data_IF_953839622903
#
_entry.id   IF_953839622903
#
_cell.length_a   1.000
_cell.length_b   1.000
_cell.length_c   1.000
_cell.angle_alpha   90.00
_cell.angle_beta   90.00
_cell.angle_gamma   90.00
#
_symmetry.space_group_name_H-M   'P 1'
#
loop_
_entity.id
_entity.type
_entity.pdbx_description
1 polymer ?
#
# COMPACT_ATOMS: atom_id res chain seq x y z
N UNK A 1 9.14 -20.26 17.97
CA UNK A 1 10.16 -20.21 16.47
C UNK A 1 9.62 -20.59 15.29
N UNK A 2 10.19 -19.69 14.17
CA UNK A 2 10.34 -19.61 13.02
C UNK A 2 11.03 -19.98 12.62
N UNK A 3 11.35 -20.94 11.52
CA UNK A 3 12.88 -21.40 10.87
C UNK A 3 12.44 -21.45 9.27
N UNK A 4 13.94 -20.93 9.21
CA UNK A 4 14.03 -21.40 7.74
C UNK A 4 15.17 -22.20 7.44
N UNK A 5 15.07 -23.01 6.47
CA UNK A 5 16.34 -24.06 6.14
C UNK A 5 16.18 -24.19 4.85
N UNK A 6 17.86 -24.10 4.47
CA UNK A 6 18.12 -24.68 3.17
C UNK A 6 18.67 -25.62 3.01
N UNK A 7 18.48 -26.70 2.22
CA UNK A 7 18.92 -27.84 2.00
C UNK A 7 19.17 -29.13 3.42
N UNK A 8 18.23 -28.68 4.13
CA UNK A 8 17.80 -29.44 5.96
C UNK A 8 18.66 -28.76 6.67
N UNK A 9 19.45 -27.58 6.59
CA UNK A 9 20.42 -26.65 7.46
C UNK A 9 19.35 -25.94 8.00
N UNK A 10 19.70 -25.36 8.80
CA UNK A 10 18.86 -23.95 9.82
C UNK A 10 19.64 -23.13 9.24
N UNK A 11 19.19 -22.06 8.73
CA UNK A 11 19.59 -20.61 8.51
C UNK A 11 18.78 -19.64 8.72
N UNK A 12 18.26 -19.80 9.41
CA UNK A 12 17.56 -18.15 10.13
C UNK A 12 16.64 -19.27 10.84
N UNK A 13 16.67 -18.44 12.63
CA UNK A 13 15.35 -18.39 13.27
C UNK A 13 15.06 -17.04 13.81
N UNK A 14 13.52 -17.04 13.98
CA UNK A 14 13.00 -15.70 14.59
C UNK A 14 11.79 -16.47 15.66
N UNK A 15 11.27 -15.76 16.61
CA UNK A 15 10.61 -16.05 17.87
C UNK A 15 9.04 -15.11 16.94
N UNK A 16 8.48 -16.57 16.97
CA UNK A 16 6.78 -15.94 16.50
C UNK A 16 6.42 -14.72 16.81
N UNK A 17 6.13 -14.79 18.03
CA UNK A 17 5.51 -13.05 18.83
C UNK A 17 6.71 -11.80 18.72
N UNK A 18 7.50 -11.83 17.49
CA UNK A 18 8.38 -10.37 16.64
C UNK A 18 7.83 -10.62 15.55
N UNK A 19 6.74 -11.37 14.92
CA UNK A 19 6.05 -11.37 13.68
C UNK A 19 4.66 -10.59 13.62
N UNK A 20 4.08 -10.06 12.67
CA UNK A 20 2.73 -9.67 12.32
C UNK A 20 2.49 -10.70 11.34
N UNK A 21 3.41 -11.07 10.61
CA UNK A 21 3.56 -11.53 9.46
C UNK A 21 4.19 -12.39 8.70
N UNK A 22 4.00 -13.22 7.91
CA UNK A 22 4.67 -14.09 6.91
C UNK A 22 4.70 -14.03 5.35
N UNK A 23 5.84 -13.22 4.85
CA UNK A 23 5.09 -13.72 3.08
C UNK A 23 6.03 -14.38 2.40
N UNK A 24 5.71 -15.60 2.01
CA UNK A 24 6.60 -16.20 1.30
C UNK A 24 6.07 -16.27 -0.42
N UNK A 25 7.74 -16.02 -1.22
CA UNK A 25 7.63 -15.89 -2.29
C UNK A 25 8.07 -17.37 -3.71
N UNK A 26 7.91 -18.25 -3.06
CA UNK A 26 8.11 -19.04 -3.89
C UNK A 26 6.41 -20.47 -4.08
N UNK A 27 6.77 -21.67 -4.43
CA UNK A 27 5.87 -22.59 -4.60
C UNK A 27 6.31 -23.93 -3.58
N UNK A 28 7.26 -23.32 -2.30
CA UNK A 28 7.55 -24.54 -1.91
C UNK A 28 6.83 -24.85 -0.06
N UNK A 29 6.39 -23.37 0.05
CA UNK A 29 4.75 -23.64 1.28
C UNK A 29 4.95 -23.65 2.52
N UNK A 30 4.39 -23.80 3.09
CA UNK A 30 5.01 -23.81 4.55
C UNK A 30 4.77 -25.08 5.14
N UNK A 31 5.65 -25.27 6.34
CA UNK A 31 5.32 -26.89 6.76
C UNK A 31 3.88 -26.80 7.91
N UNK A 32 2.76 -27.71 7.84
CA UNK A 32 2.10 -28.06 8.57
C UNK A 32 1.97 -27.18 10.24
N UNK A 33 3.08 -27.63 10.70
CA UNK A 33 3.47 -27.19 12.06
C UNK A 33 3.57 -25.32 12.13
N UNK A 34 4.29 -24.91 10.99
CA UNK A 34 4.31 -23.93 10.67
C UNK A 34 3.03 -22.77 10.56
N UNK A 35 1.98 -23.39 9.79
CA UNK A 35 0.68 -23.35 9.24
C UNK A 35 -0.42 -23.02 10.53
N UNK A 36 -0.20 -23.68 11.41
CA UNK A 36 -0.84 -24.24 13.01
C UNK A 36 -0.16 -23.23 13.89
N UNK A 37 1.31 -22.87 14.40
CA UNK A 37 1.65 -21.96 14.77
C UNK A 37 1.35 -20.83 14.28
N UNK A 38 1.32 -20.34 13.37
CA UNK A 38 0.64 -19.23 12.74
C UNK A 38 -0.81 -18.36 13.64
N UNK A 39 -1.76 -19.86 12.89
CA UNK A 39 -3.00 -19.97 13.25
C UNK A 39 -3.01 -19.28 14.52
N UNK A 40 -2.34 -20.11 15.99
CA UNK A 40 -2.00 -19.81 16.64
C UNK A 40 -2.16 -18.78 17.68
N UNK A 41 -0.99 -18.01 17.11
CA UNK A 41 -0.27 -17.13 17.61
C UNK A 41 -1.30 -15.52 16.63
N UNK A 42 -1.89 -15.84 16.06
CA UNK A 42 -2.77 -14.53 15.05
C UNK A 42 -1.62 -14.09 14.05
N UNK A 43 -0.64 -14.89 13.99
CA UNK A 43 0.22 -14.20 12.53
C UNK A 43 -0.32 -14.56 11.29
N UNK A 44 -0.09 -13.94 10.16
CA UNK A 44 -0.85 -13.79 9.14
C UNK A 44 0.10 -14.63 8.03
N UNK A 45 -0.06 -16.01 7.29
CA UNK A 45 1.02 -16.09 6.38
C UNK A 45 0.37 -16.25 5.23
N UNK A 46 1.03 -15.51 4.23
CA UNK A 46 0.82 -15.42 2.83
C UNK A 46 1.51 -16.28 1.96
N UNK A 47 0.86 -16.44 1.08
CA UNK A 47 1.10 -17.25 -0.43
C UNK A 47 1.87 -15.98 -1.72
N UNK A 48 2.95 -15.86 -2.05
CA UNK A 48 2.83 -15.21 -3.18
C UNK A 48 3.83 -16.04 -4.48
N UNK A 49 3.49 -15.98 -5.51
CA UNK A 49 4.38 -16.46 -6.65
C UNK A 49 5.79 -15.81 -6.19
N UNK A 50 6.67 -16.62 -7.34
CA UNK A 50 8.05 -16.13 -7.38
C UNK A 50 8.38 -14.68 -7.83
N UNK A 51 7.29 -14.38 -9.03
CA UNK A 51 6.99 -12.63 -9.16
C UNK A 51 5.91 -11.76 -8.38
N UNK A 52 6.01 -12.53 -7.43
CA UNK A 52 4.97 -11.62 -6.36
C UNK A 52 3.62 -11.21 -6.91
N UNK A 53 2.99 -12.32 -7.37
CA UNK A 53 1.25 -12.84 -7.47
C UNK A 53 0.97 -13.16 -6.61
N UNK A 54 -0.40 -12.81 -6.03
CA UNK A 54 -1.09 -13.60 -4.71
C UNK A 54 -1.28 -15.21 -4.83
N UNK A 55 -1.27 -16.08 -4.26
CA UNK A 55 -1.46 -17.44 -4.28
C UNK A 55 -2.94 -17.58 -3.53
N UNK A 56 -2.45 -17.10 -2.16
CA UNK A 56 -3.52 -17.34 -0.61
C UNK A 56 -2.82 -16.69 0.22
N UNK A 57 -3.73 -16.58 1.30
CA UNK A 57 -3.12 -16.45 2.74
C UNK A 57 -3.77 -17.54 3.60
N UNK A 58 -2.97 -17.98 4.43
CA UNK A 58 -3.32 -18.55 5.96
C UNK A 58 -3.80 -17.77 6.67
N UNK A 59 -5.21 -18.39 7.36
CA UNK A 59 -5.43 -16.95 8.44
C UNK A 59 -6.11 -17.92 9.70
N UNK A 60 -6.15 -17.66 10.80
CA UNK A 60 -6.93 -18.41 11.64
C UNK A 60 -8.73 -18.25 11.40
N UNK A 61 -9.24 -18.62 12.72
CA UNK A 61 -10.99 -18.91 12.78
C UNK A 61 -10.99 -17.11 12.68
N UNK A 62 -11.93 -16.42 11.99
CA UNK A 62 -12.04 -15.17 12.36
C UNK A 62 -12.85 -14.76 13.63
N UNK A 63 -12.13 -14.39 14.53
CA UNK A 63 -12.67 -13.76 16.17
C UNK A 63 -13.10 -12.22 16.09
N UNK A 64 -13.35 -11.92 15.20
CA UNK A 64 -13.60 -10.57 15.01
C UNK A 64 -14.60 -10.29 15.66
N UNK A 65 -15.15 -9.05 15.63
CA UNK A 65 -16.47 -8.18 16.24
C UNK A 65 -17.63 -8.04 15.15
N UNK A 66 -18.46 -9.22 15.10
CA UNK A 66 -19.67 -9.12 14.22
C UNK A 66 -20.49 -7.87 14.27
N UNK A 67 -20.33 -7.54 15.10
CA UNK A 67 -21.55 -5.91 14.68
C UNK A 67 -20.72 -4.70 13.94
N UNK A 68 -19.05 -4.75 13.85
CA UNK A 68 -17.95 -4.03 13.23
C UNK A 68 -18.13 -4.01 11.45
N UNK A 69 -17.85 -5.76 11.67
CA UNK A 69 -18.68 -6.50 10.08
C UNK A 69 -19.89 -5.84 9.94
N UNK A 70 -21.01 -6.02 9.98
CA UNK A 70 -22.28 -5.72 9.92
C UNK A 70 -21.91 -4.19 9.58
N UNK A 71 -21.41 -3.30 10.12
CA UNK A 71 -21.37 -1.48 10.38
C UNK A 71 -20.28 -1.42 8.81
N UNK A 72 -19.90 -1.93 8.55
CA UNK A 72 -18.76 -2.16 7.37
C UNK A 72 -19.91 -2.18 5.95
N UNK A 73 -20.35 -3.52 5.87
CA UNK A 73 -21.78 -3.32 4.86
C UNK A 73 -22.36 -2.91 4.83
N UNK A 74 -23.33 -2.51 5.86
CA UNK A 74 -24.02 -1.34 5.80
C UNK A 74 -23.25 0.38 5.60
N UNK A 75 -22.24 0.65 5.76
CA UNK A 75 -21.37 1.61 5.68
C UNK A 75 -21.14 1.20 3.68
N UNK A 76 -21.07 0.35 3.50
CA UNK A 76 -20.43 -0.33 1.61
C UNK A 76 -21.65 0.02 1.08
N UNK A 77 -23.22 0.14 1.42
CA UNK A 77 -23.98 0.52 0.78
C UNK A 77 -25.05 1.52 0.94
N UNK A 78 -24.31 2.56 1.97
CA UNK A 78 -24.66 3.55 2.11
C UNK A 78 -23.78 4.90 1.06
N UNK A 79 -24.24 5.12 -0.11
CA UNK A 79 -22.89 5.66 -0.97
C UNK A 79 -22.62 7.51 -0.15
N UNK A 80 -23.03 8.10 0.26
CA UNK A 80 -22.77 9.13 1.23
C UNK A 80 -21.88 8.86 2.03
N UNK A 81 -22.16 7.41 2.79
CA UNK A 81 -21.07 7.22 4.30
C UNK A 81 -19.83 6.59 3.41
N UNK A 82 -20.08 5.85 2.37
CA UNK A 82 -18.88 5.40 1.54
C UNK A 82 -18.05 6.34 1.21
N UNK A 83 -18.55 7.63 0.22
CA UNK A 83 -18.02 8.81 0.12
C UNK A 83 -17.12 9.24 0.88
N UNK A 84 -17.92 9.36 2.20
CA UNK A 84 -17.07 10.07 3.49
C UNK A 84 -15.91 9.27 3.20
N UNK A 85 -15.81 8.24 4.05
CA UNK A 85 -14.79 7.56 4.56
C UNK A 85 -13.83 7.25 2.90
N UNK A 86 -13.68 7.29 2.05
CA UNK A 86 -13.37 7.48 0.83
C UNK A 86 -12.55 8.68 0.88
N UNK A 87 -13.52 9.63 1.00
CA UNK A 87 -12.70 11.09 1.10
C UNK A 87 -11.97 11.77 2.04
N UNK A 88 -11.86 10.80 3.66
CA UNK A 88 -10.63 10.91 4.47
C UNK A 88 -9.26 10.29 4.45
N UNK A 89 -9.86 8.73 3.79
CA UNK A 89 -8.82 7.94 3.03
C UNK A 89 -7.59 9.00 1.77
N UNK A 90 -8.40 9.60 0.67
CA UNK A 90 -7.90 10.06 -0.11
C UNK A 90 -7.35 11.79 0.08
N UNK A 91 -7.78 12.08 1.33
CA UNK A 91 -6.98 13.31 1.75
C UNK A 91 -5.99 13.08 2.44
N UNK A 92 -6.33 11.96 3.60
CA UNK A 92 -4.84 11.39 3.84
C UNK A 92 -3.52 11.27 2.69
N UNK A 93 -3.87 10.59 2.18
CA UNK A 93 -2.93 10.11 0.85
C UNK A 93 -2.31 10.90 0.28
N UNK A 94 -3.29 11.96 0.05
CA UNK A 94 -2.44 13.73 -0.74
C UNK A 94 -2.12 14.62 0.20
N UNK A 95 -2.29 14.33 1.76
CA UNK A 95 -1.38 14.68 2.66
C UNK A 95 -0.30 14.06 2.76
N UNK A 96 0.15 13.24 2.46
CA UNK A 96 1.10 12.20 2.65
C UNK A 96 2.09 12.54 1.49
N UNK A 97 1.29 12.75 0.25
CA UNK A 97 2.07 12.91 -1.20
C UNK A 97 2.61 14.46 -0.91
N UNK A 98 1.62 15.11 -0.44
CA UNK A 98 2.64 16.60 0.00
C UNK A 98 3.40 16.65 0.76
N UNK A 99 3.97 15.92 2.09
CA UNK A 99 4.99 15.59 2.91
C UNK A 99 6.04 15.30 2.15
N UNK A 100 6.07 14.20 1.34
CA UNK A 100 7.03 14.01 0.70
C UNK A 100 7.80 14.87 -0.82
N UNK A 101 7.23 15.60 -1.03
CA UNK A 101 7.28 16.59 -2.24
C UNK A 101 7.66 17.55 -1.17
N UNK A 102 7.81 18.01 -0.08
CA UNK A 102 8.01 19.11 0.52
C UNK A 102 9.26 18.75 1.03
N UNK A 103 9.47 17.76 1.94
CA UNK A 103 10.04 17.31 2.16
C UNK A 103 11.49 17.66 1.19
N UNK A 104 11.29 16.26 0.05
CA UNK A 104 12.53 16.88 -0.83
C UNK A 104 12.91 18.29 -1.28
N UNK A 105 11.81 19.18 -1.53
CA UNK A 105 12.30 20.81 -1.09
C UNK A 105 13.77 21.10 -0.33
N UNK A 106 12.69 20.87 0.98
CA UNK A 106 13.83 20.72 1.98
C UNK A 106 15.34 20.34 1.99
N UNK A 107 15.12 19.15 1.62
CA UNK A 107 16.50 17.93 1.71
C UNK A 107 17.64 18.46 0.60
N UNK A 108 17.02 18.96 -0.84
CA UNK A 108 17.87 18.68 -1.88
C UNK A 108 18.29 20.03 -2.45
N UNK A 109 17.52 20.90 -1.96
CA UNK A 109 17.46 22.26 -2.66
C UNK A 109 17.71 22.60 -4.55
N UNK A 110 16.55 21.86 -4.90
CA UNK A 110 16.64 22.15 -5.97
C UNK A 110 16.97 23.17 -7.01
N UNK A 111 17.04 23.30 -8.51
CA UNK A 111 17.11 25.08 -9.17
C UNK A 111 15.96 25.29 -9.52
N UNK A 112 16.12 26.43 -9.63
CA UNK A 112 14.80 27.69 -9.08
C UNK A 112 13.73 27.48 -9.98
N UNK A 113 14.29 26.34 -11.43
CA UNK A 113 12.71 26.48 -12.21
C UNK A 113 11.76 24.70 -11.47
N UNK A 114 12.77 23.69 -10.64
CA UNK A 114 12.23 22.72 -10.61
C UNK A 114 11.54 23.12 -9.18
N UNK A 115 12.36 23.79 -8.59
CA UNK A 115 11.31 24.60 -7.62
C UNK A 115 10.23 24.91 -7.51
N UNK A 116 9.77 25.93 -8.36
CA UNK A 116 8.65 26.54 -9.05
C UNK A 116 7.67 25.42 -9.36
N UNK A 117 8.01 24.36 -10.09
CA UNK A 117 7.29 23.17 -10.74
C UNK A 117 6.48 22.31 -9.86
N UNK A 118 7.71 22.11 -8.10
CA UNK A 118 7.27 21.49 -7.06
C UNK A 118 5.96 22.29 -6.28
N UNK A 119 6.53 23.90 -5.94
CA UNK A 119 5.18 24.75 -5.47
C UNK A 119 3.74 24.75 -6.42
N UNK A 120 4.15 24.69 -7.59
CA UNK A 120 3.04 24.71 -7.97
C UNK A 120 1.81 23.68 -8.01
N UNK A 121 2.59 21.94 -7.99
CA UNK A 121 1.87 21.07 -7.67
C UNK A 121 1.74 21.16 -6.24
N UNK A 122 2.70 21.14 -5.62
CA UNK A 122 2.33 21.50 -3.77
C UNK A 122 0.29 22.09 -3.58
N UNK A 123 0.40 23.09 -4.32
CA UNK A 123 -0.28 24.04 -4.11
C UNK A 123 -1.76 23.19 -5.01
N UNK A 124 -1.87 22.57 -6.34
CA UNK A 124 -2.56 22.22 -6.74
C UNK A 124 -3.32 20.76 -5.95
N UNK A 125 -2.32 19.84 -5.43
CA UNK A 125 -2.74 18.72 -4.53
C UNK A 125 -3.46 19.40 -3.20
N UNK A 126 -3.22 20.50 -2.36
CA UNK A 126 -3.59 21.41 -1.31
C UNK A 126 -5.22 21.41 -1.61
N UNK A 127 -5.28 22.28 -2.99
CA UNK A 127 -6.63 22.71 -3.62
C UNK A 127 -7.38 21.31 -3.87
N UNK A 128 -6.89 20.65 -4.16
CA UNK A 128 -7.51 18.94 -4.28
C UNK A 128 -7.69 18.49 -3.25
N UNK A 129 -7.18 18.57 -1.83
CA UNK A 129 -7.51 17.91 -0.80
C UNK A 129 -8.75 18.72 -0.05
N UNK A 130 -8.36 20.19 -0.20
CA UNK A 130 -10.10 20.60 0.25
C UNK A 130 -11.09 20.54 -0.34
N UNK A 131 -11.12 20.18 -1.65
CA UNK A 131 -12.31 20.33 -2.52
C UNK A 131 -13.00 18.81 -1.81
N UNK A 132 -12.08 17.83 -1.21
CA UNK A 132 -12.66 16.37 -0.65
C UNK A 132 -14.18 16.91 0.33
N UNK A 133 -13.64 18.13 0.75
CA UNK A 133 -14.93 18.23 1.98
C UNK A 133 -16.20 18.18 1.84
N UNK A 134 -16.24 18.43 0.10
CA UNK A 134 -17.81 18.79 -0.26
C UNK A 134 -18.23 17.42 -1.50
N UNK A 135 -17.33 16.25 -1.02
CA UNK A 135 -17.91 15.47 -2.02
C UNK A 135 -18.75 14.37 -1.51
N UNK A 136 -20.32 13.87 -2.29
CA UNK A 136 -20.84 13.08 -1.67
C UNK A 136 -20.99 11.81 -2.33
N UNK A 137 -20.15 11.47 -3.64
CA UNK A 137 -20.24 10.34 -4.09
C UNK A 137 -18.78 9.74 -4.47
N UNK A 138 -18.30 8.11 -4.28
CA UNK A 138 -17.33 8.09 -5.08
C UNK A 138 -16.92 8.25 -5.88
N UNK A 139 -17.65 8.41 -7.07
CA UNK A 139 -17.00 8.68 -8.40
C UNK A 139 -16.09 9.91 -8.57
N UNK A 140 -16.78 10.84 -7.96
CA UNK A 140 -16.14 11.86 -7.64
C UNK A 140 -14.97 12.14 -6.68
N UNK A 141 -15.45 11.42 -5.50
CA UNK A 141 -13.81 11.29 -4.90
C UNK A 141 -12.81 10.64 -5.56
N UNK A 142 -13.40 9.59 -6.69
CA UNK A 142 -11.87 9.02 -7.57
C UNK A 142 -11.51 9.47 -8.75
N UNK A 143 -12.42 10.66 -8.79
CA UNK A 143 -11.78 12.07 -10.23
C UNK A 143 -10.57 12.67 -9.12
N UNK A 144 -11.00 13.16 -7.96
CA UNK A 144 -10.11 13.67 -7.44
C UNK A 144 -8.48 12.73 -6.73
N UNK A 145 -8.69 11.65 -6.48
CA UNK A 145 -7.78 10.78 -6.62
C UNK A 145 -6.66 10.94 -7.71
N UNK A 146 -7.24 10.53 -8.74
CA UNK A 146 -6.99 10.73 -10.05
C UNK A 146 -6.26 11.67 -10.30
N UNK A 147 -6.52 13.07 -10.01
CA UNK A 147 -6.00 14.16 -10.35
C UNK A 147 -4.76 14.71 -9.58
N UNK A 148 -4.55 14.22 -8.53
CA UNK A 148 -4.14 14.24 -7.39
C UNK A 148 -2.40 13.50 -7.41
N UNK A 149 -2.79 11.88 -8.24
CA UNK A 149 -2.39 10.75 -8.79
C UNK A 149 -1.35 11.48 -9.45
N UNK A 150 -2.00 12.00 -10.69
CA UNK A 150 -1.26 12.70 -11.74
C UNK A 150 -0.14 13.65 -11.23
N UNK A 151 -0.54 14.49 -10.65
CA UNK A 151 0.37 15.54 -10.13
C UNK A 151 1.43 15.06 -9.29
N UNK A 152 1.48 14.25 -8.57
CA UNK A 152 2.40 13.71 -7.81
C UNK A 152 2.96 12.76 -8.39
N UNK A 153 3.11 11.77 -9.45
CA UNK A 153 3.57 10.74 -10.13
C UNK A 153 4.36 11.64 -11.24
N UNK A 154 3.91 12.99 -11.83
CA UNK A 154 4.73 13.75 -12.68
C UNK A 154 6.00 14.40 -12.54
N UNK A 155 6.05 14.17 -10.99
CA UNK A 155 7.83 14.68 -9.95
C UNK A 155 8.00 13.15 -9.71
N UNK A 156 7.79 12.55 -9.66
CA UNK A 156 8.14 11.11 -8.85
C UNK A 156 9.69 10.91 -9.52
N UNK A 157 10.28 11.12 -10.82
CA UNK A 157 11.37 10.98 -10.84
C UNK A 157 12.40 11.77 -10.52
N UNK A 158 12.00 12.70 -9.63
CA UNK A 158 12.65 13.74 -9.12
C UNK A 158 13.01 13.06 -7.83
N UNK A 159 12.20 12.02 -6.95
CA UNK A 159 12.17 11.73 -5.71
C UNK A 159 13.48 10.43 -6.22
N UNK A 160 13.79 9.67 -7.13
CA UNK A 160 14.81 8.92 -7.23
C UNK A 160 16.02 9.54 -7.11
N UNK A 161 17.03 8.69 -6.25
CA UNK A 161 17.89 9.21 -5.99
C UNK A 161 19.44 7.89 -6.54
N UNK A 162 18.85 7.13 -7.23
CA UNK A 162 19.71 5.98 -8.09
C UNK A 162 19.74 6.05 -9.35
N UNK A 163 20.84 6.25 -9.78
CA UNK A 163 21.15 6.72 -10.94
C UNK A 163 20.44 5.04 -12.21
N UNK A 164 20.60 3.86 -11.36
CA UNK A 164 20.04 2.47 -12.07
C UNK A 164 19.00 2.61 -12.04
N UNK A 165 17.94 2.84 -11.50
CA UNK A 165 16.32 3.18 -11.55
C UNK A 165 16.07 4.26 -12.67
N UNK A 166 14.79 3.83 -13.04
CA UNK A 166 14.34 4.65 -14.31
C UNK A 166 12.87 5.08 -14.10
N UNK A 167 12.16 5.99 -14.18
CA UNK A 167 10.66 6.45 -14.29
C UNK A 167 10.39 7.88 -15.12
N UNK A 168 9.87 6.69 -16.23
CA UNK A 168 9.03 8.07 -17.38
C UNK A 168 7.56 8.25 -16.97
N UNK A 169 6.41 7.79 -15.87
CA UNK A 169 5.66 7.69 -15.74
C UNK A 169 5.07 6.12 -14.89
N UNK A 170 3.79 6.21 -14.30
CA UNK A 170 2.86 5.44 -13.70
C UNK A 170 2.83 4.22 -14.70
N UNK A 171 3.35 3.17 -14.98
CA UNK A 171 2.32 1.85 -15.67
C UNK A 171 2.63 0.68 -14.59
N UNK A 172 1.37 0.08 -14.78
CA UNK A 172 0.80 -0.88 -14.10
C UNK A 172 1.10 -2.53 -14.60
N UNK A 173 0.55 -2.63 -15.88
CA UNK A 173 0.40 -3.82 -16.21
C UNK A 173 0.45 -4.03 -17.91
N UNK A 174 2.10 -4.84 -18.25
CA UNK A 174 3.01 -4.45 -17.21
C UNK A 174 3.67 -3.38 -17.03
N UNK A 175 4.60 -3.19 -15.61
CA UNK A 175 5.00 -2.21 -15.19
C UNK A 175 6.63 -2.17 -15.87
N UNK A 176 7.32 -1.47 -16.97
CA UNK A 176 7.56 -0.94 -17.94
C UNK A 176 9.07 -0.68 -17.35
N UNK A 177 9.32 -0.26 -16.14
CA UNK A 177 11.05 -0.11 -15.78
C UNK A 177 10.92 -0.31 -13.89
N UNK A 178 11.69 -0.78 -13.56
CA UNK A 178 12.53 -1.34 -12.10
C UNK A 178 11.46 -0.77 -11.13
N UNK A 179 11.07 0.71 -11.28
CA UNK A 179 10.33 1.13 -10.32
C UNK A 179 9.17 1.13 -10.54
N UNK A 180 7.88 1.23 -11.02
CA UNK A 180 7.42 0.61 -11.84
C UNK A 180 6.66 -0.94 -11.30
N UNK A 181 7.66 -1.67 -11.03
CA UNK A 181 7.70 -2.76 -10.75
C UNK A 181 7.93 -3.17 -9.26
N UNK A 182 8.54 -1.95 -8.46
CA UNK A 182 8.85 -2.37 -6.81
C UNK A 182 7.50 -1.19 -6.37
N UNK A 183 6.91 -0.43 -7.41
CA UNK A 183 5.69 0.29 -6.73
C UNK A 183 4.40 -0.92 -6.88
N UNK A 184 4.22 -1.65 -7.83
CA UNK A 184 3.37 -2.51 -8.14
C UNK A 184 3.05 -3.41 -6.76
N UNK A 185 4.46 -4.18 -6.53
CA UNK A 185 4.91 -5.02 -5.72
C UNK A 185 4.59 -4.31 -4.32
N UNK A 186 4.82 -3.34 -3.77
CA UNK A 186 4.15 -2.63 -2.45
C UNK A 186 3.01 -2.57 -2.51
N UNK A 187 2.68 -1.74 -4.06
CA UNK A 187 1.00 -2.07 -3.39
C UNK A 187 0.00 -2.99 -3.00
N UNK A 188 0.75 -4.06 -3.90
CA UNK A 188 -0.08 -5.84 -3.87
C UNK A 188 0.14 -5.59 -2.31
N UNK A 189 1.25 -5.78 -1.48
CA UNK A 189 1.36 -5.75 -0.29
C UNK A 189 0.58 -5.44 0.63
N UNK A 190 0.53 -3.95 0.24
CA UNK A 190 -0.64 -3.22 1.11
C UNK A 190 -1.43 -3.58 0.87
N UNK A 191 -2.38 -4.18 -0.36
CA UNK A 191 -3.56 -4.62 -0.59
C UNK A 191 -4.15 -5.89 0.05
N UNK A 192 -3.18 -6.14 0.34
CA UNK A 192 -3.57 -7.43 1.02
C UNK A 192 -3.20 -7.34 2.78
N UNK A 193 -2.47 -6.69 2.94
CA UNK A 193 -2.86 -5.58 4.28
C UNK A 193 -3.83 -5.53 4.76
N UNK A 194 -4.82 -4.31 3.67
CA UNK A 194 -5.82 -3.92 3.90
C UNK A 194 -6.91 -4.92 3.63
N UNK A 195 -6.83 -5.67 3.41
CA UNK A 195 -7.68 -6.68 2.98
C UNK A 195 -7.79 -7.71 4.49
N UNK A 196 -6.92 -7.77 4.64
CA UNK A 196 -6.91 -9.06 6.21
C UNK A 196 -7.08 -7.90 7.24
N UNK A 197 -7.02 -6.41 7.28
CA UNK A 197 -7.68 -5.93 8.50
C UNK A 197 -9.25 -5.29 8.05
N UNK A 198 -9.92 -5.77 6.94
CA UNK A 198 -11.32 -5.69 6.98
C UNK A 198 -11.89 -6.97 7.34
N UNK A 199 -10.62 -7.71 7.44
CA UNK A 199 -11.66 -9.23 7.18
C UNK A 199 -11.59 -9.86 8.50
N UNK A 200 -10.81 -8.97 9.04
CA UNK A 200 -10.64 -9.18 11.29
C UNK A 200 -12.15 -8.44 11.87
#
# INVERSE_FOLDING_TARGET
NVVARIDGEETFRIPIHNLEGIITFSYMGASPGLMQLCVQEGVKLTFLTPTGRYIGSLEGPTRGNVLLRRTQYRIADDEPAAAHFAALFISAKIANQRSVLGRYLRDYHPTESVEATFQEALSQLKSLQKSLVYKRDRMTVMGVEGLAAQQYFALFHHLIRRPEFTFEGRSRRPPRDETNALLSFFYTILAHEVTAALET
#
